data_IF_437874302588
#
_entry.id   IF_437874302588
#
_cell.length_a   1.000
_cell.length_b   1.000
_cell.length_c   1.000
_cell.angle_alpha   90.00
_cell.angle_beta   90.00
_cell.angle_gamma   90.00
#
_symmetry.space_group_name_H-M   'P 1'
#
loop_
_entity.id
_entity.type
_entity.pdbx_description
1 polymer ?
#
# COMPACT_ATOMS: atom_id res chain seq x y z
N UNK A 1 16.53 -0.60 -8.38
CA UNK A 1 15.52 0.29 -8.87
C UNK A 1 14.84 0.77 -7.59
N UNK A 2 14.92 2.00 -7.03
CA UNK A 2 14.13 2.58 -5.75
C UNK A 2 12.65 2.87 -6.43
N UNK A 3 12.29 2.11 -5.69
CA UNK A 3 10.46 2.13 -5.99
C UNK A 3 9.56 3.60 -5.60
N UNK A 4 9.02 3.97 -6.37
CA UNK A 4 8.29 5.36 -6.04
C UNK A 4 6.79 5.21 -5.77
N UNK A 5 6.60 5.01 -4.46
CA UNK A 5 5.06 4.73 -4.22
C UNK A 5 4.10 5.72 -4.58
N UNK A 6 2.95 5.42 -4.63
CA UNK A 6 1.81 6.10 -5.50
C UNK A 6 1.28 7.19 -3.77
N UNK A 7 1.26 6.68 -2.94
CA UNK A 7 0.79 6.53 -1.38
C UNK A 7 1.51 6.00 -0.33
N UNK A 8 2.40 6.97 0.68
CA UNK A 8 2.75 6.63 2.13
C UNK A 8 1.98 6.97 3.29
N UNK A 9 1.73 6.33 4.33
CA UNK A 9 1.78 6.74 5.51
C UNK A 9 3.42 6.18 6.38
N UNK A 10 3.75 7.63 6.46
CA UNK A 10 4.87 7.59 7.85
C UNK A 10 4.46 7.69 8.71
N UNK A 11 5.23 7.78 10.07
CA UNK A 11 5.88 8.29 10.74
C UNK A 11 5.64 9.86 11.16
N UNK A 12 5.08 10.50 12.27
CA UNK A 12 4.65 11.95 12.16
C UNK A 12 6.36 12.38 12.24
N UNK A 13 6.99 11.93 12.81
CA UNK A 13 8.71 12.69 13.60
C UNK A 13 9.27 12.66 11.86
N UNK A 14 8.57 11.61 10.95
CA UNK A 14 9.27 11.55 9.66
C UNK A 14 8.69 12.21 8.68
N UNK A 15 7.28 12.46 8.80
CA UNK A 15 6.43 14.12 8.42
C UNK A 15 7.09 15.00 8.55
N UNK A 16 8.05 15.16 9.52
CA UNK A 16 8.48 16.48 10.12
C UNK A 16 9.02 17.31 9.63
N UNK A 17 9.63 17.08 8.18
CA UNK A 17 10.98 17.53 8.04
C UNK A 17 10.50 17.21 6.28
N UNK A 18 10.17 18.63 5.49
CA UNK A 18 9.56 19.10 4.26
C UNK A 18 10.71 19.33 3.32
N UNK A 19 11.95 18.66 3.68
CA UNK A 19 13.09 19.02 3.09
C UNK A 19 13.53 17.48 2.10
N UNK A 20 12.83 16.57 2.62
CA UNK A 20 13.49 15.39 2.34
C UNK A 20 12.50 14.64 1.17
N UNK A 21 13.33 14.06 0.46
CA UNK A 21 13.15 13.61 -0.84
C UNK A 21 12.66 12.09 -1.08
N UNK A 22 12.99 11.51 0.22
CA UNK A 22 13.14 10.06 0.76
C UNK A 22 12.54 9.62 1.83
N UNK A 23 11.94 8.44 2.68
CA UNK A 23 11.97 7.62 3.59
C UNK A 23 12.53 6.47 3.34
N UNK A 24 13.24 6.42 4.82
CA UNK A 24 13.41 5.14 5.07
C UNK A 24 12.71 3.90 5.46
N UNK A 25 12.72 2.71 5.29
CA UNK A 25 11.45 1.72 5.50
C UNK A 25 11.08 1.67 6.67
N UNK A 26 11.77 2.10 7.80
CA UNK A 26 11.41 1.88 9.33
C UNK A 26 10.77 3.12 9.29
N UNK A 27 10.68 4.37 8.50
CA UNK A 27 9.38 5.05 8.83
C UNK A 27 7.94 5.14 8.21
N UNK A 28 7.96 4.12 7.43
CA UNK A 28 7.38 3.85 6.89
C UNK A 28 5.82 2.84 7.27
N UNK A 29 5.35 3.08 7.34
CA UNK A 29 3.70 2.18 8.12
C UNK A 29 2.99 1.45 7.26
N UNK A 30 2.40 1.88 6.05
CA UNK A 30 2.03 1.94 4.49
C UNK A 30 2.09 2.00 3.83
N UNK A 31 2.69 1.36 2.76
CA UNK A 31 2.79 1.64 0.84
C UNK A 31 1.28 1.02 0.45
N UNK A 32 0.49 2.32 -0.76
CA UNK A 32 -0.18 2.04 -1.74
C UNK A 32 0.09 2.01 -2.74
N UNK A 33 -0.05 0.91 -3.52
CA UNK A 33 0.08 1.22 -5.11
C UNK A 33 -1.46 1.31 -6.09
N UNK A 34 -1.38 2.12 -7.22
CA UNK A 34 -2.70 2.37 -7.54
C UNK A 34 -2.29 1.30 -9.12
N UNK A 35 -3.15 0.30 -9.36
CA UNK A 35 -1.98 -0.45 -10.49
C UNK A 35 -3.18 0.51 -11.96
N UNK A 36 -2.35 0.36 -12.84
CA UNK A 36 -2.22 0.99 -14.16
C UNK A 36 -2.13 0.18 -14.85
N UNK A 37 -2.41 -0.06 -16.24
CA UNK A 37 -2.05 -0.65 -17.87
C UNK A 37 -0.80 -0.77 -17.65
N UNK A 38 0.26 0.35 -17.51
CA UNK A 38 1.62 0.44 -17.51
C UNK A 38 2.41 -0.25 -16.31
N UNK A 39 1.67 -0.50 -15.14
CA UNK A 39 2.25 -0.54 -14.15
C UNK A 39 2.24 -1.93 -13.33
N UNK A 40 1.20 -2.73 -14.13
CA UNK A 40 0.74 -4.12 -13.79
C UNK A 40 2.13 -5.23 -12.66
N UNK A 41 2.75 -5.35 -13.98
CA UNK A 41 3.64 -6.04 -13.79
C UNK A 41 4.67 -5.53 -12.48
N UNK A 42 5.14 -4.36 -12.29
CA UNK A 42 5.89 -3.57 -11.24
C UNK A 42 5.00 -3.83 -10.13
N UNK A 43 3.61 -3.26 -10.01
CA UNK A 43 3.02 -3.17 -8.55
C UNK A 43 2.49 -4.33 -8.34
N UNK A 44 2.18 -5.26 -8.97
CA UNK A 44 1.55 -6.84 -9.05
C UNK A 44 2.89 -7.71 -8.39
N UNK A 45 4.21 -7.57 -8.46
CA UNK A 45 5.09 -8.35 -8.46
C UNK A 45 6.27 -8.10 -8.03
N UNK A 46 7.02 -6.52 -8.67
CA UNK A 46 8.61 -6.43 -8.70
C UNK A 46 8.09 -5.48 -6.97
N UNK A 47 7.54 -4.93 -6.95
CA UNK A 47 7.71 -3.78 -5.94
C UNK A 47 6.79 -4.42 -4.52
N UNK A 48 5.90 -5.25 -4.47
CA UNK A 48 5.62 -5.98 -3.20
C UNK A 48 6.76 -6.51 -2.63
N UNK A 49 7.55 -7.30 -3.30
CA UNK A 49 8.92 -8.29 -2.89
C UNK A 49 9.85 -7.15 -2.47
N UNK A 50 10.25 -6.05 -3.08
CA UNK A 50 11.27 -5.25 -2.69
C UNK A 50 10.51 -4.67 -1.04
N UNK A 51 9.46 -3.92 -1.17
CA UNK A 51 8.65 -3.87 0.15
C UNK A 51 8.83 -4.68 1.25
N UNK A 52 8.24 -5.92 1.01
CA UNK A 52 8.34 -7.14 2.19
C UNK A 52 10.26 -7.61 2.71
N UNK A 53 11.32 -7.20 1.13
CA UNK A 53 12.21 -7.67 1.27
C UNK A 53 12.82 -6.21 2.30
N UNK A 54 12.58 -4.76 2.68
CA UNK A 54 12.79 -3.96 3.24
C UNK A 54 12.11 -3.84 4.51
N UNK A 55 11.06 -5.08 4.66
CA UNK A 55 10.74 -5.01 6.04
C UNK A 55 9.30 -3.98 6.79
N UNK A 56 8.42 -3.28 5.66
CA UNK A 56 7.67 -2.56 5.46
C UNK A 56 6.31 -3.52 5.91
N UNK A 57 5.47 -3.06 7.06
CA UNK A 57 4.15 -3.93 7.60
C UNK A 57 3.50 -4.69 6.46
N UNK A 58 2.88 -3.12 6.17
CA UNK A 58 1.32 -2.81 5.13
C UNK A 58 2.37 -2.38 3.85
N UNK A 59 1.11 -3.33 3.21
CA UNK A 59 0.82 -3.04 1.63
C UNK A 59 -0.31 -3.14 1.24
N UNK A 60 -1.05 -2.11 0.23
CA UNK A 60 -2.01 -1.87 -0.08
C UNK A 60 -2.28 -2.09 -1.86
N UNK A 61 -2.94 -2.73 -2.80
CA UNK A 61 -2.90 -2.77 -3.93
C UNK A 61 -4.37 -2.47 -4.61
N UNK A 62 -4.25 -1.22 -5.03
CA UNK A 62 -5.78 -0.47 -5.73
C UNK A 62 -5.88 -1.02 -7.48
N UNK A 63 -6.69 -1.66 -7.78
CA UNK A 63 -6.99 -1.88 -8.46
C UNK A 63 -8.53 -1.43 -9.15
N UNK A 64 -8.56 -1.65 -10.59
CA UNK A 64 -10.01 -1.54 -11.03
C UNK A 64 -10.58 -2.68 -11.34
N UNK A 65 -11.70 -3.05 -11.55
CA UNK A 65 -12.71 -4.38 -11.76
C UNK A 65 -13.88 -3.61 -11.89
N UNK A 66 -14.41 -3.65 -13.37
CA UNK A 66 -15.90 -3.00 -14.05
C UNK A 66 -16.00 -1.74 -13.73
N UNK A 67 -14.93 -0.80 -14.10
CA UNK A 67 -14.95 0.79 -13.68
C UNK A 67 -14.99 1.04 -11.99
N UNK A 68 -14.66 -0.36 -11.27
CA UNK A 68 -15.06 -0.13 -9.45
C UNK A 68 -13.53 -0.05 -8.88
N UNK A 69 -13.19 0.37 -7.97
CA UNK A 69 -11.96 0.64 -7.45
C UNK A 69 -12.16 -0.31 -6.51
N UNK A 70 -11.05 -1.92 -6.44
CA UNK A 70 -10.93 -2.71 -5.68
C UNK A 70 -9.55 -2.89 -4.81
N UNK A 71 -9.07 -2.92 -3.05
CA UNK A 71 -8.37 -2.94 -2.51
C UNK A 71 -8.28 -3.77 -1.98
N UNK A 72 -6.69 -4.66 -2.33
CA UNK A 72 -6.19 -5.92 -1.56
C UNK A 72 -5.24 -5.14 -0.69
N UNK A 73 -5.39 -6.17 0.73
CA UNK A 73 -4.91 -5.51 1.98
C UNK A 73 -4.19 -6.27 1.84
N UNK A 74 -2.27 -6.28 2.25
CA UNK A 74 -1.86 -6.95 2.43
C UNK A 74 -0.91 -6.74 4.09
N UNK A 75 -0.27 -7.83 4.68
CA UNK A 75 0.56 -8.11 5.58
C UNK A 75 1.70 -8.75 5.75
N UNK A 76 2.46 -8.33 6.36
CA UNK A 76 4.23 -8.67 5.89
C UNK A 76 4.17 -9.97 6.89
N UNK A 77 4.52 -11.25 6.61
CA UNK A 77 4.96 -11.94 7.25
C UNK A 77 6.54 -12.14 8.30
N UNK A 78 6.65 -11.99 9.12
CA UNK A 78 7.72 -11.52 9.86
C UNK A 78 8.99 -12.74 9.41
N UNK A 79 8.10 -13.89 9.63
CA UNK A 79 8.64 -15.16 9.19
C UNK A 79 9.68 -15.93 7.92
N UNK A 80 8.96 -15.05 6.79
CA UNK A 80 9.18 -15.19 5.36
C UNK A 80 9.39 -13.62 4.94
N UNK A 81 9.48 -12.58 5.06
CA UNK A 81 9.42 -11.49 4.69
C UNK A 81 8.63 -10.95 3.69
N UNK A 82 7.48 -11.70 3.27
CA UNK A 82 6.70 -12.21 1.93
C UNK A 82 5.46 -10.96 2.97
N UNK A 83 4.20 -10.40 1.82
CA UNK A 83 2.82 -10.18 2.03
C UNK A 83 1.95 -11.22 2.03
N UNK A 84 1.31 -11.64 2.69
CA UNK A 84 0.14 -12.08 3.23
C UNK A 84 -0.97 -11.61 2.65
N UNK A 85 -2.17 -12.05 2.07
CA UNK A 85 -3.48 -10.85 1.55
C UNK A 85 -4.19 -11.40 2.84
N UNK A 86 -4.90 -9.92 3.38
CA UNK A 86 -5.82 -10.23 4.48
C UNK A 86 -6.96 -9.68 4.63
N UNK A 87 -7.42 -8.97 3.11
CA UNK A 87 -8.53 -8.45 2.49
C UNK A 87 -8.53 -8.19 1.20
N UNK A 88 -9.75 -8.80 0.79
CA UNK A 88 -9.66 -7.94 -0.66
C UNK A 88 -11.48 -7.06 -0.22
N UNK A 89 -11.17 -6.00 -0.92
CA UNK A 89 -12.24 -4.69 0.18
C UNK A 89 -12.62 -4.02 -1.78
N UNK A 90 -14.18 -4.32 -1.87
CA UNK A 90 -14.90 -3.57 -3.21
C UNK A 90 -15.80 -2.42 -3.03
N UNK A 91 -16.67 -2.33 -1.97
CA UNK A 91 -17.44 -1.71 -1.81
C UNK A 91 -17.11 -0.43 -0.43
N UNK A 92 -16.60 -0.92 0.88
CA UNK A 92 -16.10 -0.48 1.76
C UNK A 92 -14.49 -0.96 2.13
N UNK A 93 -13.76 -0.05 2.66
CA UNK A 93 -12.37 -0.41 3.07
C UNK A 93 -12.42 0.05 4.79
N UNK A 94 -12.80 -1.27 5.40
CA UNK A 94 -12.51 -0.89 6.92
C UNK A 94 -11.15 -2.24 7.40
N UNK A 95 -10.65 -1.20 7.78
CA UNK A 95 -9.66 -2.16 8.74
C UNK A 95 -8.95 -1.55 10.16
N UNK A 96 -8.31 -2.11 11.29
CA UNK A 96 -8.16 -1.43 12.27
C UNK A 96 -6.49 -1.45 12.42
N UNK A 97 -5.58 -1.70 11.45
CA UNK A 97 -4.19 -1.70 11.19
C UNK A 97 -4.09 -1.16 10.13
N UNK A 98 -2.80 -0.06 9.77
CA UNK A 98 -1.87 0.29 10.66
C UNK A 98 -2.70 1.17 11.70
N UNK A 99 -3.72 1.61 11.36
CA UNK A 99 -4.30 2.19 12.32
C UNK A 99 -5.87 1.97 11.70
N UNK A 100 -7.17 2.84 12.54
CA UNK A 100 -7.86 2.37 11.87
C UNK A 100 -8.42 3.38 10.72
N UNK A 101 -8.70 2.78 9.95
CA UNK A 101 -9.27 3.38 8.21
C UNK A 101 -10.43 3.04 8.03
N UNK A 102 -11.34 3.49 7.62
CA UNK A 102 -12.87 3.17 7.40
C UNK A 102 -12.70 4.60 5.87
N UNK A 103 -12.88 3.36 4.37
CA UNK A 103 -13.23 4.21 3.57
C UNK A 103 -14.53 3.84 2.65
N UNK A 104 -15.26 4.90 2.28
CA UNK A 104 -16.38 4.15 1.52
C UNK A 104 -15.52 4.89 -0.01
N UNK A 105 -15.73 3.32 -0.83
CA UNK A 105 -15.17 2.76 -2.20
C UNK A 105 -16.40 3.24 -3.20
N UNK A 106 -17.09 2.96 -2.86
CA UNK A 106 -18.23 3.79 -3.87
C UNK A 106 -18.48 5.27 -3.75
N UNK A 107 -17.99 5.86 -3.12
CA UNK A 107 -18.02 7.47 -2.70
C UNK A 107 -16.80 7.95 -3.64
N UNK A 108 -16.09 6.67 -4.63
CA UNK A 108 -14.79 7.54 -5.36
C UNK A 108 -15.51 7.27 -6.57
N UNK A 109 -16.41 6.65 -7.20
CA UNK A 109 -17.46 6.72 -8.01
C UNK A 109 -18.23 7.80 -8.60
N UNK A 110 -17.94 8.23 -9.77
CA UNK A 110 -18.38 9.75 -10.12
C UNK A 110 -20.08 9.64 -10.21
#
# INVERSE_FOLDING_TARGET
MRPCPDVLVVTAEAAADDERTFYVPSEVRLVVEVVSPDSVDRDRKTKPQRYGEAGIPHFWRVEEDDGRPVVYVYEIDPATGSYGLTGIHHERLAVSVPFPIDIDLDALLK
#
